data_IF_261458260032
#
_entry.id   IF_261458260032
#
_cell.length_a   1.000
_cell.length_b   1.000
_cell.length_c   1.000
_cell.angle_alpha   90.00
_cell.angle_beta   90.00
_cell.angle_gamma   90.00
#
_symmetry.space_group_name_H-M   'P 1'
#
loop_
_entity.id
_entity.type
_entity.pdbx_description
1 polymer ?
#
# COMPACT_ATOMS: atom_id res chain seq x y z
N UNK A 1 20.44 -2.90 9.95
CA UNK A 1 21.65 -2.58 10.22
C UNK A 1 23.00 -2.14 8.77
N UNK A 2 21.84 -2.71 7.97
CA UNK A 2 22.84 -2.68 6.14
C UNK A 2 22.68 -0.70 6.38
N UNK A 3 21.67 0.06 6.92
CA UNK A 3 21.38 1.30 6.14
C UNK A 3 22.68 1.85 7.03
N UNK A 4 22.92 1.88 7.95
CA UNK A 4 24.13 2.70 8.81
C UNK A 4 25.67 3.28 7.98
N UNK A 5 25.79 1.57 7.11
CA UNK A 5 27.06 1.57 6.44
C UNK A 5 27.48 2.57 5.41
N UNK A 6 26.58 3.49 4.94
CA UNK A 6 26.12 4.00 3.22
C UNK A 6 25.47 5.27 3.43
N UNK A 7 25.61 5.76 4.55
CA UNK A 7 25.30 7.08 4.38
C UNK A 7 26.72 7.97 5.20
N UNK A 8 26.49 9.19 4.46
CA UNK A 8 27.33 10.16 4.59
C UNK A 8 28.84 9.58 4.20
N UNK A 9 29.27 9.07 3.15
CA UNK A 9 30.71 8.90 2.87
C UNK A 9 30.70 10.18 1.31
N UNK A 10 32.10 10.70 1.50
CA UNK A 10 32.83 11.35 0.41
C UNK A 10 31.85 13.10 0.58
N UNK A 11 32.02 13.63 1.49
CA UNK A 11 31.75 15.20 1.81
C UNK A 11 30.07 15.14 1.33
N UNK A 12 29.75 14.15 0.90
CA UNK A 12 27.70 13.95 0.90
C UNK A 12 27.09 13.73 2.02
N UNK A 13 25.96 14.89 2.50
CA UNK A 13 25.38 14.75 3.63
C UNK A 13 23.68 14.33 3.29
N UNK A 14 23.53 12.97 3.48
CA UNK A 14 21.74 12.41 3.44
C UNK A 14 20.69 13.48 3.82
N UNK A 15 20.03 13.80 2.69
CA UNK A 15 18.94 15.08 3.62
C UNK A 15 17.66 14.27 3.67
N UNK A 16 17.66 13.12 3.40
CA UNK A 16 16.47 11.77 4.07
C UNK A 16 16.52 10.77 3.16
N UNK A 17 15.65 10.00 3.81
CA UNK A 17 15.62 8.76 3.28
C UNK A 17 13.74 8.59 2.94
N UNK A 18 13.31 8.15 2.00
CA UNK A 18 11.94 8.13 1.64
C UNK A 18 11.80 6.61 1.44
N UNK A 19 11.07 5.68 2.04
CA UNK A 19 10.26 4.54 2.33
C UNK A 19 9.08 4.66 2.03
N UNK A 20 8.38 3.53 1.67
CA UNK A 20 6.96 3.17 1.23
C UNK A 20 6.36 2.16 2.87
N UNK A 21 5.31 2.72 3.32
CA UNK A 21 4.97 1.73 4.46
C UNK A 21 4.88 0.28 4.45
N UNK A 22 4.04 0.13 3.10
CA UNK A 22 3.84 -1.00 2.78
C UNK A 22 4.78 -1.32 0.67
N UNK A 23 5.08 -1.74 0.24
CA UNK A 23 5.92 -1.13 -0.74
C UNK A 23 4.35 -2.37 -1.53
N UNK A 24 3.89 -1.21 -2.72
CA UNK A 24 2.39 -2.40 -2.87
C UNK A 24 3.20 -2.85 -4.49
N UNK A 25 3.63 -1.92 -5.15
CA UNK A 25 4.57 -2.61 -6.37
C UNK A 25 5.54 -4.00 -6.59
N UNK A 26 6.28 -3.06 -5.27
CA UNK A 26 7.39 -4.42 -4.94
C UNK A 26 6.80 -5.90 -4.22
N UNK A 27 5.59 -6.12 -4.63
CA UNK A 27 5.16 -7.16 -4.27
C UNK A 27 4.35 -7.27 -3.02
N UNK A 28 3.51 -6.23 -2.97
CA UNK A 28 2.57 -6.06 -1.68
C UNK A 28 3.72 -6.55 -0.20
N UNK A 29 4.46 -5.69 0.28
CA UNK A 29 5.40 -5.84 1.34
C UNK A 29 5.24 -5.60 1.88
N UNK A 30 4.55 -5.62 3.74
CA UNK A 30 4.23 -4.62 4.89
C UNK A 30 5.74 -4.36 5.38
N UNK A 31 5.70 -3.06 5.66
CA UNK A 31 6.84 -2.88 6.51
C UNK A 31 7.52 -3.89 8.00
N UNK A 32 8.50 -4.01 8.25
CA UNK A 32 8.54 -5.04 9.68
C UNK A 32 8.86 -3.50 10.44
N UNK A 33 7.94 -3.80 11.88
CA UNK A 33 8.07 -2.95 12.99
C UNK A 33 9.90 -2.48 13.37
N UNK A 34 10.57 -3.38 13.53
CA UNK A 34 11.67 -3.02 14.05
C UNK A 34 12.50 -2.02 12.99
N UNK A 35 12.43 -2.67 11.56
CA UNK A 35 13.32 -2.10 10.51
C UNK A 35 12.64 -0.64 10.48
N UNK A 36 11.82 -0.13 10.52
CA UNK A 36 11.18 0.93 10.53
C UNK A 36 11.31 1.93 11.74
N UNK A 37 11.48 1.66 12.81
CA UNK A 37 11.45 2.23 14.12
C UNK A 37 13.45 2.44 14.41
N UNK A 38 14.28 1.39 13.56
CA UNK A 38 15.34 1.46 13.37
C UNK A 38 15.82 2.31 12.21
N UNK A 39 15.18 2.90 11.26
CA UNK A 39 15.41 3.80 10.52
C UNK A 39 15.02 4.95 10.75
N UNK A 40 13.68 5.33 11.74
CA UNK A 40 13.75 6.30 12.77
C UNK A 40 14.54 6.72 13.17
N UNK A 41 15.13 5.74 14.44
CA UNK A 41 16.41 6.56 15.21
C UNK A 41 17.52 6.52 14.56
N UNK A 42 17.79 6.03 13.20
CA UNK A 42 18.68 6.97 12.20
C UNK A 42 18.90 8.13 11.79
N UNK A 43 17.71 8.52 11.62
CA UNK A 43 16.92 9.70 11.40
C UNK A 43 17.36 10.86 12.07
N UNK A 44 16.50 10.62 13.08
CA UNK A 44 16.97 11.23 14.22
C UNK A 44 18.57 11.67 15.09
N UNK A 45 19.16 10.57 14.82
CA UNK A 45 20.73 10.83 15.62
C UNK A 45 21.52 11.25 14.35
N UNK A 46 21.30 11.11 13.05
CA UNK A 46 21.84 12.20 12.13
C UNK A 46 21.61 13.53 11.67
N UNK A 47 20.26 13.85 12.53
CA UNK A 47 19.27 14.73 11.67
C UNK A 47 19.11 14.61 10.17
N UNK A 48 18.52 13.68 9.72
CA UNK A 48 18.16 13.18 8.06
C UNK A 48 16.86 13.03 8.58
N UNK A 49 15.81 13.63 7.40
CA UNK A 49 14.68 13.21 7.43
C UNK A 49 13.95 12.42 7.07
N UNK A 50 12.95 11.90 7.51
CA UNK A 50 12.04 10.80 6.75
C UNK A 50 11.00 10.72 6.57
N UNK A 51 10.58 10.61 5.05
CA UNK A 51 9.60 10.71 4.00
C UNK A 51 8.82 9.29 3.95
N UNK A 52 7.42 9.15 4.40
CA UNK A 52 6.96 8.08 4.09
C UNK A 52 6.08 8.14 2.77
N UNK A 53 5.87 7.03 1.53
CA UNK A 53 4.96 7.44 1.05
C UNK A 53 3.92 6.52 0.96
N UNK A 54 3.09 7.74 1.02
CA UNK A 54 1.65 7.20 2.10
C UNK A 54 0.61 7.06 0.45
N UNK A 55 1.62 7.19 -0.97
CA UNK A 55 0.04 7.20 -2.01
C UNK A 55 -0.24 6.26 -2.37
N UNK A 56 -0.12 5.36 -1.94
CA UNK A 56 -0.77 3.69 -2.41
C UNK A 56 -1.25 3.27 -1.18
N UNK A 57 -1.19 3.12 -0.25
CA UNK A 57 -1.12 2.65 1.39
C UNK A 57 -1.70 3.35 2.39
N UNK A 58 -2.03 5.08 1.96
CA UNK A 58 -2.64 6.08 3.20
C UNK A 58 -4.26 6.09 2.65
N UNK A 59 -5.28 6.99 3.05
CA UNK A 59 -6.05 7.04 2.80
C UNK A 59 -7.27 6.16 3.13
N UNK A 60 -7.07 5.42 4.39
CA UNK A 60 -7.40 3.80 4.21
C UNK A 60 -7.55 2.68 3.90
N UNK A 61 -6.85 2.65 3.18
CA UNK A 61 -6.39 1.40 2.27
C UNK A 61 -6.03 0.45 3.37
N UNK A 62 -5.37 0.44 3.87
CA UNK A 62 -4.72 -0.13 5.23
C UNK A 62 -5.36 -0.61 6.08
N UNK A 63 -6.74 -0.46 6.34
CA UNK A 63 -7.18 -0.32 7.38
C UNK A 63 -6.88 0.58 8.27
N UNK A 64 -6.20 1.25 8.41
CA UNK A 64 -5.94 2.62 9.39
C UNK A 64 -5.73 4.23 8.29
N UNK A 65 -6.09 5.10 9.03
CA UNK A 65 -6.03 6.36 8.18
C UNK A 65 -4.34 6.62 7.06
N UNK A 66 -3.47 5.99 7.52
CA UNK A 66 -2.52 6.41 7.18
C UNK A 66 -1.66 4.98 7.60
N UNK A 67 -0.73 4.70 6.47
CA UNK A 67 -0.21 2.91 6.31
C UNK A 67 0.94 3.13 7.95
N UNK A 68 1.93 4.32 7.66
CA UNK A 68 2.87 4.23 8.89
C UNK A 68 1.98 4.36 10.27
N UNK A 69 1.13 4.11 10.61
CA UNK A 69 0.34 4.19 11.78
C UNK A 69 0.84 2.13 12.15
N UNK A 70 0.95 1.55 11.25
CA UNK A 70 1.19 -0.02 11.27
C UNK A 70 2.57 0.14 11.84
N UNK A 71 3.66 0.72 11.70
CA UNK A 71 4.72 1.00 12.26
C UNK A 71 5.41 1.82 13.15
N UNK A 72 4.41 2.29 14.41
CA UNK A 72 4.60 2.93 15.17
C UNK A 72 5.48 4.18 15.50
N UNK A 73 5.73 4.83 13.86
CA UNK A 73 7.06 5.65 14.28
C UNK A 73 5.97 6.58 13.48
N UNK A 74 6.43 7.95 13.41
CA UNK A 74 5.96 9.10 13.01
C UNK A 74 6.64 9.91 11.45
N UNK A 75 6.38 9.99 10.60
CA UNK A 75 7.83 10.28 9.51
C UNK A 75 7.43 11.98 9.76
N UNK A 76 8.72 12.97 9.43
CA UNK A 76 8.75 14.04 9.08
C UNK A 76 7.81 14.83 8.09
N UNK A 77 7.98 13.90 7.09
CA UNK A 77 7.02 14.14 5.48
C UNK A 77 6.09 12.99 5.16
N UNK A 78 4.97 13.53 4.59
CA UNK A 78 3.88 12.28 3.68
C UNK A 78 3.26 12.43 2.90
N UNK A 79 3.72 11.70 2.00
CA UNK A 79 2.68 11.96 0.24
C UNK A 79 1.52 11.06 0.26
N UNK A 80 0.49 12.21 0.17
CA UNK A 80 -0.64 11.56 -0.56
C UNK A 80 -1.32 11.40 -1.94
N UNK A 81 -1.96 10.69 -2.79
CA UNK A 81 -2.31 11.07 -3.78
C UNK A 81 -3.42 9.71 -4.27
N UNK A 82 -3.46 9.40 -5.48
CA UNK A 82 -4.51 7.91 -5.85
C UNK A 82 -6.19 8.33 -4.95
N UNK A 83 -5.64 6.98 -3.71
CA UNK A 83 -7.50 6.89 -3.23
C UNK A 83 -7.94 8.72 -2.57
N UNK A 84 -6.40 10.05 -2.31
CA UNK A 84 -7.45 11.02 -2.26
C UNK A 84 -8.05 11.33 -2.56
N UNK A 85 -8.30 11.58 -3.90
CA UNK A 85 -9.91 12.16 -4.51
C UNK A 85 -10.48 10.88 -5.63
N UNK A 86 -10.26 9.65 -4.82
CA UNK A 86 -11.35 8.80 -5.27
C UNK A 86 -11.41 8.36 -7.06
N UNK A 87 -9.89 8.96 -7.40
CA UNK A 87 -10.07 8.57 -9.00
C UNK A 87 -10.02 10.51 -9.54
N UNK A 88 -9.99 11.50 -8.68
CA UNK A 88 -9.54 12.67 -9.89
C UNK A 88 -7.81 13.07 -9.34
N UNK A 89 -7.16 13.38 -10.23
CA UNK A 89 -5.70 13.64 -10.02
C UNK A 89 -5.61 14.65 -8.95
N UNK A 90 -5.08 14.65 -7.62
CA UNK A 90 -4.79 15.48 -6.40
C UNK A 90 -3.58 14.58 -6.40
N UNK A 91 -2.26 15.82 -5.56
CA UNK A 91 -1.48 15.24 -4.57
C UNK A 91 -1.13 15.88 -3.49
N UNK A 92 -0.55 15.38 -2.72
CA UNK A 92 -0.21 16.37 -1.13
C UNK A 92 0.50 15.66 -0.47
N UNK A 93 1.55 16.83 0.01
CA UNK A 93 3.17 16.80 0.58
C UNK A 93 2.23 16.97 2.30
N UNK A 94 2.79 16.22 3.10
CA UNK A 94 2.76 17.31 4.43
C UNK A 94 3.89 17.00 5.05
N UNK A 95 4.19 18.08 5.24
CA UNK A 95 5.10 18.35 6.61
C UNK A 95 5.41 18.48 7.46
N UNK A 96 5.94 18.42 8.94
CA UNK A 96 6.17 19.19 9.76
C UNK A 96 6.78 20.50 9.99
N UNK A 97 6.81 21.65 10.56
CA UNK A 97 6.94 22.87 10.74
C UNK A 97 8.58 23.23 10.40
N UNK A 98 9.08 22.46 11.20
CA UNK A 98 10.47 22.59 11.49
C UNK A 98 11.24 22.12 10.31
N UNK A 99 11.00 21.37 9.22
CA UNK A 99 10.95 21.25 7.92
C UNK A 99 10.29 21.57 6.37
N UNK A 100 9.10 22.14 6.99
CA UNK A 100 8.71 23.62 5.89
C UNK A 100 9.45 24.46 5.60
N UNK A 101 9.85 23.91 4.88
CA UNK A 101 11.20 25.48 4.32
C UNK A 101 10.18 25.97 2.45
N UNK A 102 9.66 25.57 1.97
CA UNK A 102 9.30 26.23 0.57
C UNK A 102 8.53 27.48 0.92
N UNK A 103 9.07 28.34 -0.26
CA UNK A 103 8.61 29.68 0.15
C UNK A 103 8.10 30.08 -1.44
N UNK A 104 7.24 31.06 -1.58
CA UNK A 104 6.81 31.39 -2.82
C UNK A 104 7.23 31.61 -3.85
N UNK A 105 6.97 30.56 -5.24
CA UNK A 105 8.01 30.24 -6.47
C UNK A 105 8.90 28.90 -6.34
N UNK A 106 9.22 28.55 -4.75
CA UNK A 106 10.40 27.14 -5.02
C UNK A 106 9.24 25.89 -5.79
N UNK A 107 8.07 25.64 -5.57
CA UNK A 107 7.42 24.96 -6.09
C UNK A 107 5.49 25.33 -6.84
N UNK A 108 5.77 24.70 -8.01
CA UNK A 108 4.41 25.81 -8.50
C UNK A 108 3.47 24.59 -9.41
N UNK A 109 2.32 24.38 -9.51
CA UNK A 109 1.42 23.64 -10.02
C UNK A 109 -0.02 24.10 -10.63
N UNK A 110 0.05 24.77 -12.15
CA UNK A 110 -1.14 25.27 -12.51
C UNK A 110 -2.35 24.76 -11.74
N UNK A 111 -1.97 23.32 -11.88
CA UNK A 111 -3.58 22.42 -11.61
C UNK A 111 -3.53 22.24 -9.97
N UNK A 112 -2.26 22.21 -9.10
CA UNK A 112 -2.54 22.21 -7.88
C UNK A 112 -3.19 22.67 -6.95
N UNK A 113 -3.86 21.61 -6.17
CA UNK A 113 -5.03 22.75 -5.24
C UNK A 113 -5.99 23.33 -5.97
N UNK A 114 -6.49 22.75 -7.00
CA UNK A 114 -7.65 23.53 -7.91
C UNK A 114 -9.19 23.18 -6.94
N UNK A 115 -9.94 24.06 -6.78
CA UNK A 115 -11.13 23.77 -5.96
C UNK A 115 -11.74 22.57 -5.97
N UNK A 116 -11.61 21.83 -7.19
CA UNK A 116 -12.81 20.96 -7.68
C UNK A 116 -12.19 19.61 -7.07
N UNK A 117 -10.90 19.63 -7.59
CA UNK A 117 -10.13 18.42 -6.61
C UNK A 117 -9.91 18.65 -5.47
N UNK A 118 -10.04 19.46 -4.95
CA UNK A 118 -10.23 19.53 -3.56
C UNK A 118 -11.42 19.26 -2.84
N UNK A 119 -12.50 19.53 -3.41
CA UNK A 119 -13.53 19.23 -2.89
C UNK A 119 -14.03 17.87 -3.32
N UNK A 120 -13.40 17.26 -4.17
CA UNK A 120 -13.53 15.49 -4.35
C UNK A 120 -12.67 15.33 -2.93
N UNK A 121 -11.45 15.74 -2.61
CA UNK A 121 -10.53 15.00 -1.89
C UNK A 121 -11.17 15.09 -0.57
N UNK A 122 -12.11 16.54 0.20
CA UNK A 122 -12.68 16.16 0.72
C UNK A 122 -14.17 15.49 1.41
N UNK A 123 -14.61 15.41 -0.12
CA UNK A 123 -15.56 14.34 0.04
C UNK A 123 -15.32 13.08 0.22
N UNK A 124 -13.94 12.35 -0.23
CA UNK A 124 -13.26 11.04 0.58
C UNK A 124 -13.58 11.39 1.44
N UNK A 125 -12.58 12.05 1.87
CA UNK A 125 -11.95 12.38 3.48
C UNK A 125 -13.11 12.15 4.54
N UNK A 126 -14.41 12.78 4.41
CA UNK A 126 -15.60 12.54 5.11
C UNK A 126 -16.07 11.60 4.89
N UNK A 127 -16.31 11.01 3.86
CA UNK A 127 -16.37 9.45 3.69
C UNK A 127 -16.02 8.33 4.57
N UNK A 128 -14.55 8.56 4.68
CA UNK A 128 -13.78 7.45 5.50
C UNK A 128 -14.56 7.82 7.25
N UNK A 129 -14.59 9.42 7.15
CA UNK A 129 -14.62 9.45 8.35
C UNK A 129 -16.14 8.81 9.15
N UNK A 130 -17.00 9.24 7.84
CA UNK A 130 -18.74 8.44 8.35
C UNK A 130 -19.30 7.23 8.17
N UNK A 131 -18.57 7.07 7.20
CA UNK A 131 -19.21 5.69 6.58
C UNK A 131 -18.27 4.13 6.48
N UNK A 132 -17.87 4.05 8.32
CA UNK A 132 -17.03 2.89 8.81
C UNK A 132 -16.25 2.39 7.32
N UNK A 133 -15.54 3.02 6.62
CA UNK A 133 -14.62 2.59 5.61
C UNK A 133 -13.47 1.97 6.52
N UNK A 134 -12.90 1.92 7.53
CA UNK A 134 -11.94 1.72 7.77
C UNK A 134 -11.96 0.25 8.53
N UNK A 135 -13.18 0.43 9.10
CA UNK A 135 -13.78 -1.22 9.62
C UNK A 135 -13.73 -1.94 9.04
N UNK A 136 -14.69 -1.60 7.42
CA UNK A 136 -14.60 -2.64 6.55
C UNK A 136 -13.39 -2.58 6.37
N UNK A 137 -12.66 -2.54 5.93
CA UNK A 137 -11.66 -2.60 5.31
C UNK A 137 -10.49 -3.74 5.57
N UNK A 138 -10.75 -3.49 6.97
CA UNK A 138 -10.38 -4.67 8.38
C UNK A 138 -11.01 -5.70 8.00
N UNK A 139 -12.10 -5.32 8.16
CA UNK A 139 -12.92 -6.93 8.44
C UNK A 139 -12.46 -7.45 7.27
N UNK A 140 -13.43 -7.40 5.48
CA UNK A 140 -12.86 -7.80 4.56
C UNK A 140 -11.80 -7.91 4.24
N UNK A 141 -10.60 -7.06 4.59
CA UNK A 141 -9.24 -7.51 4.73
C UNK A 141 -8.79 -8.88 5.07
N UNK A 142 -9.01 -9.05 6.00
CA UNK A 142 -9.21 -10.17 6.88
C UNK A 142 -9.74 -11.56 6.33
N UNK A 143 -10.83 -11.07 6.09
CA UNK A 143 -12.11 -12.39 5.34
C UNK A 143 -10.89 -13.16 3.79
N UNK A 144 -10.24 -11.88 3.41
CA UNK A 144 -9.99 -11.79 2.00
C UNK A 144 -8.51 -12.47 2.15
N UNK A 145 -8.18 -12.43 3.50
CA UNK A 145 -6.52 -13.30 3.49
C UNK A 145 -6.31 -14.00 4.29
N UNK A 146 -8.00 -14.61 5.18
CA UNK A 146 -8.29 -16.08 5.36
C UNK A 146 -8.16 -16.81 4.68
N UNK A 147 -9.55 -16.69 3.71
CA UNK A 147 -9.89 -17.08 2.46
C UNK A 147 -8.73 -17.45 1.41
N UNK A 148 -7.52 -16.88 1.08
CA UNK A 148 -6.16 -16.67 0.56
C UNK A 148 -5.42 -17.73 1.21
N UNK A 149 -5.44 -17.79 2.66
CA UNK A 149 -4.60 -18.66 2.94
C UNK A 149 -4.91 -20.40 3.14
N UNK A 150 -6.65 -20.55 3.55
CA UNK A 150 -7.26 -21.69 2.97
C UNK A 150 -7.09 -22.09 1.81
N UNK A 151 -6.61 -20.98 0.44
CA UNK A 151 -6.73 -21.50 -0.83
C UNK A 151 -4.90 -22.40 -0.80
N UNK A 152 -3.91 -21.29 -0.72
CA UNK A 152 -2.88 -21.59 0.00
C UNK A 152 -2.46 -22.82 0.37
N UNK A 153 -3.14 -23.43 1.88
CA UNK A 153 -3.20 -24.84 2.34
C UNK A 153 -3.96 -26.11 1.57
N UNK A 154 -4.33 -25.83 0.48
CA UNK A 154 -4.86 -26.37 -0.60
C UNK A 154 -3.85 -26.73 -1.65
N UNK A 155 -3.05 -25.83 -2.05
CA UNK A 155 -2.15 -25.69 -3.15
C UNK A 155 -0.91 -25.08 -2.62
N UNK A 156 -0.47 -26.14 -1.33
CA UNK A 156 1.02 -25.33 -1.48
C UNK A 156 1.90 -25.33 -2.15
N UNK A 157 2.05 -26.55 -3.16
CA UNK A 157 3.32 -26.76 -4.17
C UNK A 157 2.94 -25.18 -4.92
N UNK A 158 1.90 -24.74 -4.96
CA UNK A 158 1.92 -23.34 -6.09
C UNK A 158 2.19 -22.24 -5.63
N UNK A 159 1.40 -21.74 -4.60
CA UNK A 159 1.25 -20.60 -2.69
C UNK A 159 2.90 -20.48 -2.15
N UNK A 160 3.06 -19.97 -1.99
CA UNK A 160 4.14 -19.21 -0.83
C UNK A 160 3.76 -19.27 0.54
N UNK A 161 2.95 -18.07 0.40
CA UNK A 161 2.24 -17.11 1.09
C UNK A 161 0.98 -16.11 0.96
N UNK A 162 0.57 -15.62 2.11
CA UNK A 162 -0.93 -14.18 1.51
C UNK A 162 0.04 -13.54 2.71
N UNK A 163 -0.08 -11.96 1.84
CA UNK A 163 1.02 -10.62 2.67
C UNK A 163 -0.25 -9.69 2.38
N UNK A 164 0.14 -8.81 3.42
CA UNK A 164 -1.15 -7.63 3.26
C UNK A 164 -1.69 -7.15 4.08
N UNK A 165 -1.86 -5.69 4.18
CA UNK A 165 -2.85 -4.75 5.16
C UNK A 165 -4.20 -4.64 4.79
N UNK A 166 -4.94 -4.49 5.26
CA UNK A 166 -6.60 -3.71 5.30
C UNK A 166 -7.05 -4.44 3.71
N UNK A 167 -7.32 -3.74 2.72
CA UNK A 167 -7.69 -4.54 1.23
C UNK A 167 -6.59 -4.13 0.46
N UNK A 168 -5.09 -4.12 0.94
CA UNK A 168 -4.06 -4.60 -0.28
C UNK A 168 -3.63 -5.71 0.43
N UNK A 169 -3.77 -6.59 -0.73
CA UNK A 169 -2.83 -8.12 -0.06
C UNK A 169 -2.66 -8.97 -1.39
N UNK A 170 -1.77 -9.70 -1.37
CA UNK A 170 -1.05 -10.30 -2.39
C UNK A 170 -0.84 -11.83 -1.89
N UNK A 171 -1.14 -12.47 -2.98
CA UNK A 171 -0.92 -13.81 -3.32
C UNK A 171 0.25 -14.15 -3.58
N UNK A 172 1.05 -14.99 -2.93
CA UNK A 172 2.72 -14.91 -3.69
C UNK A 172 2.63 -16.63 -4.10
N UNK A 173 3.04 -16.71 -5.62
CA UNK A 173 3.41 -18.05 -6.13
C UNK A 173 5.05 -18.08 -5.50
N UNK A 174 5.27 -19.25 -5.62
CA UNK A 174 6.40 -19.75 -5.74
C UNK A 174 7.49 -19.61 -6.49
N UNK A 175 8.55 -19.44 -6.54
CA UNK A 175 9.81 -18.89 -7.39
C UNK A 175 9.67 -19.91 -7.81
N UNK A 176 9.98 -21.30 -7.48
CA UNK A 176 10.52 -22.52 -8.41
C UNK A 176 9.18 -23.07 -9.37
N UNK A 177 8.08 -22.39 -9.29
CA UNK A 177 7.02 -23.28 -10.57
C UNK A 177 6.77 -22.01 -11.87
N UNK A 178 6.68 -22.54 -12.87
CA UNK A 178 6.69 -22.22 -14.10
C UNK A 178 5.02 -21.38 -14.27
N UNK A 179 4.77 -21.34 -13.70
CA UNK A 179 3.51 -20.25 -12.68
C UNK A 179 3.76 -18.82 -12.46
N UNK A 180 2.83 -17.37 -13.61
CA UNK A 180 3.63 -16.36 -13.08
C UNK A 180 2.04 -15.60 -12.79
N UNK A 181 1.77 -14.69 -12.22
CA UNK A 181 0.78 -13.28 -11.78
C UNK A 181 0.05 -13.51 -12.55
N UNK A 182 0.44 -13.13 -13.87
CA UNK A 182 -0.15 -12.77 -15.34
C UNK A 182 -1.16 -13.99 -15.38
N UNK A 183 -0.51 -15.53 -16.06
CA UNK A 183 -1.17 -16.22 -16.27
C UNK A 183 -2.55 -16.62 -15.19
N UNK A 184 -2.11 -16.18 -13.94
CA UNK A 184 -3.46 -16.62 -13.15
C UNK A 184 -4.67 -15.18 -13.00
N UNK A 185 -4.40 -13.66 -13.64
CA UNK A 185 -4.80 -12.97 -13.60
C UNK A 185 -5.78 -13.30 -15.11
N UNK A 186 -4.83 -13.43 -16.38
CA UNK A 186 -5.77 -14.04 -17.34
C UNK A 186 -6.76 -14.82 -16.89
N UNK A 187 -6.37 -15.59 -16.54
CA UNK A 187 -7.53 -16.86 -15.88
C UNK A 187 -8.85 -16.54 -14.76
N UNK A 188 -8.33 -15.89 -13.99
CA UNK A 188 -9.37 -15.20 -13.64
C UNK A 188 -9.81 -13.67 -14.28
N UNK A 189 -9.38 -13.04 -14.48
CA UNK A 189 -10.20 -12.04 -16.17
C UNK A 189 -11.34 -13.00 -16.82
N UNK A 190 -10.93 -14.23 -17.00
CA UNK A 190 -11.71 -15.00 -18.17
C UNK A 190 -13.05 -15.50 -17.28
N UNK A 191 -12.75 -15.84 -15.55
CA UNK A 191 -13.77 -15.94 -14.85
C UNK A 191 -14.57 -14.80 -14.37
N UNK A 192 -14.42 -13.54 -14.53
CA UNK A 192 -14.99 -12.59 -14.54
C UNK A 192 -14.24 -11.67 -13.38
N UNK A 193 -13.46 -11.79 -12.60
CA UNK A 193 -12.56 -11.34 -11.51
C UNK A 193 -11.15 -10.38 -12.30
N UNK A 194 -11.20 -9.06 -12.01
CA UNK A 194 -10.13 -8.04 -12.62
C UNK A 194 -9.37 -8.46 -11.16
N UNK A 195 -8.15 -8.43 -11.57
CA UNK A 195 -6.98 -8.47 -10.91
C UNK A 195 -5.57 -8.21 -11.15
N UNK A 196 -4.57 -7.48 -10.26
CA UNK A 196 -3.79 -6.78 -10.84
C UNK A 196 -2.34 -7.20 -10.23
N UNK A 197 -1.12 -7.54 -11.31
CA UNK A 197 0.07 -8.05 -10.61
C UNK A 197 0.80 -7.02 -9.70
N UNK A 198 1.81 -7.97 -8.85
CA UNK A 198 2.51 -6.60 -8.35
C UNK A 198 4.41 -7.93 -8.47
N UNK A 199 4.53 -7.33 -9.36
CA UNK A 199 5.87 -8.63 -9.89
C UNK A 199 5.11 -10.06 -10.70
N UNK A 200 6.26 -10.21 -11.08
CA UNK A 200 5.94 -11.34 -11.74
C UNK A 200 5.28 -13.07 -10.91
N UNK A 201 5.28 -12.58 -9.45
CA UNK A 201 4.95 -14.29 -8.89
C UNK A 201 3.80 -13.58 -7.67
N UNK A 202 3.20 -12.55 -7.69
CA UNK A 202 2.74 -12.30 -7.03
C UNK A 202 1.04 -11.32 -7.47
N UNK A 203 0.00 -12.10 -7.17
CA UNK A 203 -1.20 -11.35 -8.03
C UNK A 203 -1.51 -10.54 -6.40
N UNK A 204 -1.80 -9.50 -6.82
CA UNK A 204 -2.86 -8.29 -5.90
C UNK A 204 -4.29 -8.11 -6.03
N UNK A 205 -4.64 -7.87 -4.75
CA UNK A 205 -5.86 -7.48 -4.17
C UNK A 205 -6.08 -6.33 -3.73
N UNK A 206 -6.54 -5.17 -4.40
CA UNK A 206 -7.32 -4.20 -3.99
C UNK A 206 -8.37 -3.37 -4.58
N UNK A 207 -10.03 -4.23 -4.06
CA UNK A 207 -10.75 -3.97 -4.13
C UNK A 207 -10.88 -2.65 -3.53
N UNK A 208 -12.61 -1.74 -3.90
CA UNK A 208 -12.93 -0.75 -3.09
C UNK A 208 -13.17 -1.27 -2.17
N UNK A 209 -12.90 0.14 -1.31
CA UNK A 209 -13.06 0.30 0.26
C UNK A 209 -14.48 -0.06 0.89
N UNK A 210 -15.40 -0.15 -0.18
CA UNK A 210 -16.61 -0.25 -0.29
C UNK A 210 -17.07 -1.82 -0.53
N UNK A 211 -16.31 -2.30 -0.49
CA UNK A 211 -16.00 -4.18 -1.20
C UNK A 211 -17.48 -5.08 -0.18
N UNK A 212 -18.24 -5.49 0.01
CA UNK A 212 -18.82 -6.73 0.38
C UNK A 212 -18.48 -7.55 1.14
N UNK A 213 -19.00 -8.55 2.03
CA UNK A 213 -18.64 -9.49 1.88
C UNK A 213 -18.82 -10.59 0.90
N UNK A 214 -19.95 -10.52 0.19
CA UNK A 214 -20.41 -11.54 -0.74
C UNK A 214 -19.38 -11.45 -1.76
N UNK A 215 -18.99 -10.01 -2.20
CA UNK A 215 -17.95 -9.82 -3.12
C UNK A 215 -16.78 -10.80 -2.74
N UNK A 216 -16.37 -10.50 -1.99
CA UNK A 216 -14.72 -10.78 -0.93
C UNK A 216 -14.89 -13.01 -1.31
N UNK A 217 -16.40 -12.96 -1.12
CA UNK A 217 -16.54 -14.85 -1.25
C UNK A 217 -16.71 -14.91 -2.80
N UNK A 218 -17.46 -14.41 -3.69
CA UNK A 218 -17.25 -14.75 -5.00
C UNK A 218 -15.83 -14.42 -5.43
N UNK A 219 -14.95 -13.58 -5.04
CA UNK A 219 -13.69 -13.03 -5.55
C UNK A 219 -12.77 -14.76 -5.35
N UNK A 220 -13.00 -15.43 -4.01
CA UNK A 220 -12.04 -16.44 -3.67
C UNK A 220 -12.90 -17.42 -4.28
N UNK A 221 -14.16 -18.06 -4.83
CA UNK A 221 -14.28 -18.69 -5.23
C UNK A 221 -13.77 -18.90 -6.83
N UNK A 222 -14.00 -17.80 -7.26
CA UNK A 222 -12.92 -17.91 -8.92
C UNK A 222 -11.74 -17.98 -8.42
N UNK A 223 -10.98 -17.29 -7.41
CA UNK A 223 -9.74 -17.17 -7.05
C UNK A 223 -9.56 -18.99 -7.02
N UNK A 224 -9.93 -19.90 -6.16
CA UNK A 224 -10.15 -21.32 -6.02
C UNK A 224 -10.38 -21.45 -7.37
N UNK A 225 -11.11 -21.67 -7.96
CA UNK A 225 -11.36 -22.53 -8.94
C UNK A 225 -10.57 -22.14 -10.40
N UNK A 226 -9.83 -20.80 -10.50
CA UNK A 226 -8.48 -20.72 -11.18
C UNK A 226 -7.25 -21.33 -10.82
N UNK A 227 -7.10 -21.50 -9.32
CA UNK A 227 -5.63 -21.89 -9.20
C UNK A 227 -6.02 -23.36 -8.91
N UNK A 228 -7.29 -24.20 -9.00
CA UNK A 228 -7.64 -25.43 -9.30
C UNK A 228 -7.30 -25.84 -10.58
N UNK A 229 -7.22 -25.23 -11.68
CA UNK A 229 -7.12 -25.51 -12.94
C UNK A 229 -6.31 -25.39 -13.79
N UNK A 230 -4.82 -24.54 -12.96
CA UNK A 230 -3.49 -24.33 -13.30
C UNK A 230 -2.57 -24.86 -12.95
#
# INVERSE_FOLDING_TARGET
RECDRTLDQDQRQVAAILLEPLQGEGGVRPGEVDYFQGVRQICDQKGILLILDEVQVGVGRTGKPWGHQHLGIEPDIFTLAKGLAGGIPIGALLSKEFCSVFQPGDHASTFGGNPFACAAALAVLKTLQTDHLLDNANHRGEQLRAGLREIATQFPHLIAEVRGWGLINGLVLKDEVDLTSIAVIKAAMNAGLLLVPAGPKVVRFVPPLIVSEVEIEEALQIVRQVIADL
#
